data_IF_165138201956
#
_entry.id   IF_165138201956
#
_cell.length_a   1.000
_cell.length_b   1.000
_cell.length_c   1.000
_cell.angle_alpha   90.00
_cell.angle_beta   90.00
_cell.angle_gamma   90.00
#
_symmetry.space_group_name_H-M   'P 1'
#
loop_
_entity.id
_entity.type
_entity.pdbx_description
1 polymer ?
#
# COMPACT_ATOMS: atom_id res chain seq x y z
N UNK A 1 4.33 -3.50 14.59
CA UNK A 1 4.40 -4.81 14.02
C UNK A 1 3.16 -5.49 14.46
N UNK A 2 2.53 -6.50 13.65
CA UNK A 2 2.09 -7.54 14.19
C UNK A 2 2.54 -8.80 14.70
N UNK A 3 3.43 -8.63 15.19
CA UNK A 3 4.24 -9.30 16.19
C UNK A 3 4.49 -8.96 17.32
N UNK A 4 4.52 -7.72 17.51
CA UNK A 4 4.09 -7.20 18.76
C UNK A 4 3.13 -6.91 19.23
N UNK A 5 2.39 -6.77 18.28
CA UNK A 5 0.53 -6.89 18.98
C UNK A 5 0.25 -8.17 19.18
N UNK A 6 0.71 -8.96 18.77
CA UNK A 6 0.28 -10.79 19.33
C UNK A 6 0.81 -10.95 20.60
N UNK A 7 1.95 -10.16 20.85
CA UNK A 7 3.10 -10.53 22.37
C UNK A 7 2.79 -9.90 23.35
N UNK A 8 1.64 -8.83 23.59
CA UNK A 8 0.79 -7.93 24.32
C UNK A 8 -0.96 -7.68 23.75
N UNK A 9 -1.38 -8.84 24.36
CA UNK A 9 -2.39 -8.75 24.41
C UNK A 9 -3.48 -7.72 24.83
N UNK A 10 -2.63 -6.84 25.92
CA UNK A 10 -3.47 -5.83 26.20
C UNK A 10 -3.58 -4.81 25.35
N UNK A 11 -2.20 -4.37 24.43
CA UNK A 11 -2.25 -3.20 23.32
C UNK A 11 -3.07 -4.01 22.48
N UNK A 12 -3.17 -5.15 21.99
CA UNK A 12 -4.47 -5.67 20.83
C UNK A 12 -5.74 -5.14 21.29
N UNK A 13 -6.11 -5.86 22.75
CA UNK A 13 -7.13 -5.42 22.78
C UNK A 13 -8.32 -3.80 22.91
N UNK A 14 -6.92 -3.05 22.96
CA UNK A 14 -7.10 -1.67 22.52
C UNK A 14 -7.09 -1.17 21.40
N UNK A 15 -6.44 -1.76 20.51
CA UNK A 15 -5.78 -1.48 19.32
C UNK A 15 -7.15 -1.98 18.46
N UNK A 16 -7.96 -2.73 18.82
CA UNK A 16 -8.98 -3.93 17.73
C UNK A 16 -10.66 -2.81 18.95
N UNK A 17 -10.77 -2.08 19.55
CA UNK A 17 -11.87 -1.53 19.92
C UNK A 17 -11.52 -0.17 19.05
N UNK A 18 -10.29 0.21 18.85
CA UNK A 18 -10.10 1.75 18.20
C UNK A 18 -10.12 1.50 16.67
N UNK A 19 -9.94 0.02 15.96
CA UNK A 19 -9.55 0.02 14.56
C UNK A 19 -11.28 -0.37 14.26
N UNK A 20 -11.91 -1.03 14.71
CA UNK A 20 -13.09 -1.32 14.63
C UNK A 20 -14.04 -0.65 13.26
N UNK A 21 -14.03 0.89 14.34
CA UNK A 21 -14.39 2.12 14.05
C UNK A 21 -14.10 2.52 12.62
N UNK A 22 -13.13 2.40 12.18
CA UNK A 22 -11.70 3.24 11.38
C UNK A 22 -11.55 2.26 10.23
N UNK A 23 -11.26 1.14 10.37
CA UNK A 23 -10.58 0.45 9.44
C UNK A 23 -11.37 -0.14 8.30
N UNK A 24 -12.39 0.06 8.11
CA UNK A 24 -13.26 -0.43 6.90
C UNK A 24 -13.79 0.66 6.40
N UNK A 25 -14.18 0.89 4.92
CA UNK A 25 -14.58 1.73 4.17
C UNK A 25 -15.66 0.98 3.51
N UNK A 26 -16.58 1.70 2.87
CA UNK A 26 -17.46 1.82 1.62
C UNK A 26 -16.48 2.27 0.35
N UNK A 27 -17.42 1.60 -0.48
CA UNK A 27 -16.61 1.97 -1.95
C UNK A 27 -16.59 3.53 -1.82
N UNK A 28 -18.17 3.95 -1.65
CA UNK A 28 -18.51 5.56 -1.26
C UNK A 28 -17.08 6.12 -0.40
N UNK A 29 -17.83 5.79 0.60
CA UNK A 29 -16.43 6.20 1.91
C UNK A 29 -14.89 7.04 1.34
N UNK A 30 -14.62 5.48 0.77
CA UNK A 30 -13.44 5.44 0.36
C UNK A 30 -12.37 6.35 -0.69
N UNK A 31 -13.82 6.71 -1.77
CA UNK A 31 -13.18 7.85 -2.81
C UNK A 31 -13.65 9.03 -2.27
N UNK A 32 -14.75 9.36 -1.27
CA UNK A 32 -14.84 10.43 -0.81
C UNK A 32 -13.45 10.99 0.23
N UNK A 33 -13.27 9.99 0.82
CA UNK A 33 -11.94 10.39 1.61
C UNK A 33 -10.87 10.44 0.72
N UNK A 34 -10.37 9.66 -0.22
CA UNK A 34 -9.04 9.68 -0.77
C UNK A 34 -9.31 11.01 -1.70
N UNK A 35 -10.29 11.77 -2.05
CA UNK A 35 -10.44 12.53 -3.19
C UNK A 35 -11.00 11.73 -4.30
N UNK A 36 -10.58 10.63 -4.70
CA UNK A 36 -10.97 10.75 -6.26
C UNK A 36 -12.10 10.49 -6.61
N UNK A 37 -12.67 11.45 -7.89
CA UNK A 37 -14.10 10.85 -8.26
C UNK A 37 -14.23 9.69 -8.93
N UNK A 38 -15.36 9.26 -9.57
CA UNK A 38 -15.86 7.62 -10.25
C UNK A 38 -14.97 7.29 -11.11
N UNK A 39 -14.63 8.69 -12.20
CA UNK A 39 -13.54 8.43 -13.35
C UNK A 39 -12.12 8.05 -13.44
N UNK A 40 -11.80 8.76 -12.06
CA UNK A 40 -10.43 8.54 -11.88
C UNK A 40 -9.87 6.98 -10.94
N UNK A 41 -10.84 6.80 -10.46
CA UNK A 41 -11.07 5.48 -9.83
C UNK A 41 -11.49 4.19 -10.91
N UNK A 42 -11.74 4.52 -12.12
CA UNK A 42 -12.37 3.59 -12.75
C UNK A 42 -11.00 3.32 -13.83
N UNK A 43 -10.19 4.49 -14.02
CA UNK A 43 -9.30 4.42 -14.95
C UNK A 43 -8.33 3.67 -14.25
N UNK A 44 -7.99 3.72 -12.86
CA UNK A 44 -6.75 2.51 -11.89
C UNK A 44 -7.38 1.36 -12.40
N UNK A 45 -8.72 1.31 -12.20
CA UNK A 45 -8.70 -0.05 -12.16
C UNK A 45 -8.85 -0.84 -13.77
N UNK A 46 -9.27 -0.04 -14.99
CA UNK A 46 -9.21 -0.21 -15.99
C UNK A 46 -7.27 -0.22 -16.35
N UNK A 47 -6.36 0.27 -15.56
CA UNK A 47 -5.28 0.10 -15.78
C UNK A 47 -4.29 -1.09 -14.46
N UNK A 48 -5.32 -1.57 -13.96
CA UNK A 48 -4.82 -2.98 -13.41
C UNK A 48 -4.27 -2.57 -12.10
N UNK A 49 -4.28 -1.45 -11.52
CA UNK A 49 -4.09 -1.17 -10.22
C UNK A 49 -4.38 -0.81 -9.11
N UNK A 50 -5.86 -0.92 -9.60
CA UNK A 50 -7.45 -1.25 -8.40
C UNK A 50 -7.86 -2.30 -8.97
N UNK A 51 -8.93 -3.09 -8.06
CA UNK A 51 -10.32 -4.11 -8.14
C UNK A 51 -11.18 -3.27 -7.37
N UNK A 52 -12.42 -3.63 -7.37
CA UNK A 52 -13.41 -3.01 -7.39
C UNK A 52 -14.02 -3.90 -5.99
N UNK A 53 -14.39 -3.51 -5.13
CA UNK A 53 -14.17 -4.07 -3.74
C UNK A 53 -15.63 -3.52 -2.81
N UNK A 54 -16.08 -4.40 -2.05
CA UNK A 54 -17.22 -4.13 -1.15
C UNK A 54 -17.00 -3.67 0.55
N UNK A 55 -15.63 -3.68 0.62
CA UNK A 55 -15.09 -2.97 1.53
C UNK A 55 -13.85 -2.60 1.10
N UNK A 56 -13.22 -1.37 2.17
CA UNK A 56 -11.57 -1.57 1.71
C UNK A 56 -10.62 -0.58 3.39
N UNK A 57 -9.58 -1.09 3.16
CA UNK A 57 -8.48 -1.09 4.62
C UNK A 57 -7.97 0.34 4.42
N UNK A 58 -7.46 0.52 5.57
CA UNK A 58 -6.47 1.64 5.55
C UNK A 58 -5.48 1.63 4.69
N UNK A 59 -4.75 0.62 4.24
CA UNK A 59 -4.08 0.68 3.05
C UNK A 59 -4.44 0.86 1.88
N UNK A 60 -5.97 0.54 1.82
CA UNK A 60 -6.48 0.65 0.25
C UNK A 60 -6.68 2.64 0.09
N UNK A 61 -6.83 3.20 1.49
CA UNK A 61 -7.26 4.25 1.37
C UNK A 61 -5.79 4.88 1.29
N UNK A 62 -4.75 4.56 1.93
CA UNK A 62 -3.80 5.57 2.00
C UNK A 62 -3.22 5.16 0.27
N UNK A 63 -3.14 3.94 -0.25
CA UNK A 63 -3.15 3.99 -1.79
C UNK A 63 -3.37 5.08 -2.93
N UNK A 64 -5.14 5.22 -2.70
CA UNK A 64 -5.56 5.92 -3.12
C UNK A 64 -5.38 7.29 -2.72
N UNK A 65 -5.19 8.10 -1.74
CA UNK A 65 -4.87 9.04 -1.33
C UNK A 65 -3.55 9.30 -2.21
N UNK A 66 -2.18 8.63 -2.71
CA UNK A 66 -1.37 8.75 -3.41
C UNK A 66 -1.79 8.84 -4.89
N UNK A 67 -2.42 8.02 -5.10
CA UNK A 67 -3.60 8.83 -6.52
C UNK A 67 -3.74 9.42 -6.59
N UNK A 68 -4.77 10.38 -6.15
CA UNK A 68 -5.15 11.40 -5.93
C UNK A 68 -4.33 12.36 -5.86
N UNK A 69 -2.94 12.68 -5.15
CA UNK A 69 -2.25 13.00 -5.37
C UNK A 69 -1.36 13.46 -6.79
N UNK A 70 -1.18 12.41 -6.93
CA UNK A 70 -0.54 12.74 -8.99
C UNK A 70 -1.52 13.16 -9.46
N UNK A 71 -2.94 12.69 -9.59
CA UNK A 71 -3.86 13.23 -10.46
C UNK A 71 -3.81 14.71 -10.14
N UNK A 72 -3.80 15.16 -9.00
CA UNK A 72 -3.93 16.86 -8.65
C UNK A 72 -2.55 17.19 -9.03
N UNK A 73 -1.63 16.81 -9.62
CA UNK A 73 0.03 17.64 -10.60
C UNK A 73 -0.34 17.00 -11.72
N UNK A 74 -1.73 16.43 -12.12
CA UNK A 74 -1.59 16.38 -13.74
C UNK A 74 -0.97 14.67 -14.19
N UNK A 75 -1.00 14.04 -13.12
CA UNK A 75 -0.37 12.78 -13.87
C UNK A 75 -1.28 11.59 -13.49
N UNK A 76 -1.41 10.61 -14.70
CA UNK A 76 -2.65 9.61 -14.44
C UNK A 76 -1.93 8.30 -14.45
N UNK A 77 -2.67 7.30 -14.41
CA UNK A 77 -1.97 5.81 -14.13
C UNK A 77 -1.71 5.22 -15.52
N UNK A 78 -1.40 5.58 -16.59
CA UNK A 78 -1.19 5.38 -18.07
C UNK A 78 0.66 5.71 -18.03
N UNK A 79 0.94 7.20 -16.99
CA UNK A 79 2.43 7.59 -16.73
C UNK A 79 3.13 6.52 -16.02
N UNK A 80 2.73 5.85 -16.01
CA UNK A 80 3.24 4.47 -14.25
C UNK A 80 3.31 3.37 -14.89
N UNK A 81 4.25 3.50 -15.76
CA UNK A 81 4.37 1.46 -16.15
C UNK A 81 5.72 1.32 -15.84
N UNK A 82 6.53 1.68 -14.85
CA UNK A 82 7.48 0.90 -13.84
C UNK A 82 6.10 0.51 -13.08
N UNK A 83 5.65 1.32 -12.31
CA UNK A 83 4.59 0.85 -11.02
C UNK A 83 3.70 -0.26 -11.56
N UNK A 84 3.37 -0.19 -12.66
CA UNK A 84 2.55 -1.60 -13.09
C UNK A 84 2.96 -2.63 -13.12
N UNK A 85 4.46 -2.60 -13.70
CA UNK A 85 5.27 -3.75 -13.80
C UNK A 85 5.73 -4.22 -12.21
N UNK A 86 5.71 -3.40 -11.23
CA UNK A 86 5.79 -3.57 -9.70
C UNK A 86 4.33 -4.45 -9.37
N UNK A 87 3.49 -3.80 -9.79
CA UNK A 87 2.04 -4.31 -9.26
C UNK A 87 1.90 -5.65 -9.74
N UNK A 88 2.48 -6.34 -10.93
CA UNK A 88 1.91 -7.48 -11.69
C UNK A 88 2.85 -8.30 -11.21
N UNK A 89 4.18 -8.27 -10.53
CA UNK A 89 5.33 -8.63 -9.96
C UNK A 89 5.27 -8.68 -8.78
N UNK A 90 4.49 -8.21 -7.86
CA UNK A 90 5.10 -8.42 -6.75
C UNK A 90 4.99 -9.49 -5.54
N UNK A 91 4.47 -10.47 -6.25
CA UNK A 91 4.20 -11.46 -5.63
C UNK A 91 5.75 -12.92 -5.77
N UNK A 92 6.50 -12.18 -6.95
CA UNK A 92 7.51 -12.52 -7.33
C UNK A 92 8.78 -11.93 -6.87
N UNK A 93 8.86 -10.41 -6.24
CA UNK A 93 9.40 -9.71 -5.39
C UNK A 93 9.16 -10.46 -3.93
N UNK A 94 8.16 -10.86 -3.19
CA UNK A 94 8.27 -11.29 -2.00
C UNK A 94 8.79 -12.68 -2.35
N UNK A 95 8.51 -13.25 -3.06
CA UNK A 95 9.68 -14.50 -3.06
C UNK A 95 11.01 -14.82 -3.59
N UNK A 96 11.38 -13.69 -4.18
CA UNK A 96 12.70 -13.39 -4.23
C UNK A 96 13.00 -13.83 -2.96
N UNK A 97 12.38 -12.69 -2.10
CA UNK A 97 13.12 -11.86 -0.41
C UNK A 97 13.11 -12.74 0.07
N UNK A 98 12.47 -13.51 0.22
CA UNK A 98 12.02 -15.25 1.46
C UNK A 98 12.86 -16.17 0.62
N UNK A 99 13.37 -16.09 -0.62
CA UNK A 99 14.38 -16.93 -0.83
C UNK A 99 15.89 -16.64 -0.08
N UNK A 100 16.10 -15.38 -0.17
CA UNK A 100 17.58 -14.39 0.36
C UNK A 100 17.52 -14.76 1.79
N UNK A 101 16.47 -14.78 2.66
CA UNK A 101 16.80 -15.42 3.81
C UNK A 101 16.73 -16.59 4.60
N UNK A 102 17.71 -16.28 5.47
CA UNK A 102 18.43 -17.61 5.92
C UNK A 102 16.82 -18.69 6.41
N UNK A 103 17.30 -19.77 7.06
CA UNK A 103 16.33 -20.57 7.58
C UNK A 103 15.91 -20.21 8.70
N UNK A 104 14.71 -20.40 9.44
CA UNK A 104 14.49 -19.36 10.60
C UNK A 104 14.66 -18.11 10.90
N UNK A 105 14.79 -17.54 9.77
CA UNK A 105 14.28 -16.27 9.96
C UNK A 105 13.16 -15.85 10.70
N UNK A 106 13.00 -14.73 11.50
CA UNK A 106 12.07 -14.02 11.51
C UNK A 106 11.85 -12.35 11.19
N UNK A 107 12.41 -12.40 10.10
CA UNK A 107 12.23 -10.93 9.42
C UNK A 107 11.05 -11.01 9.05
N UNK A 108 10.07 -9.44 9.06
CA UNK A 108 9.26 -9.39 9.12
C UNK A 108 9.23 -8.92 7.61
N UNK A 109 8.20 -9.11 6.38
CA UNK A 109 8.23 -8.43 5.37
C UNK A 109 8.25 -7.48 5.28
N UNK A 110 6.89 -6.79 5.63
CA UNK A 110 6.86 -5.39 5.64
C UNK A 110 7.64 -4.19 5.88
N UNK A 111 8.28 -4.94 7.08
CA UNK A 111 9.80 -3.94 7.39
C UNK A 111 10.84 -4.23 6.56
N UNK A 112 11.41 -4.99 5.95
CA UNK A 112 11.60 -5.21 4.41
C UNK A 112 11.51 -4.33 3.51
N UNK A 113 9.99 -4.25 3.31
CA UNK A 113 9.34 -3.39 1.78
C UNK A 113 9.53 -1.81 2.50
N UNK A 114 9.69 -1.49 3.71
CA UNK A 114 9.56 -0.31 3.96
C UNK A 114 11.42 -0.06 4.55
N UNK A 115 12.03 -0.40 4.31
CA UNK A 115 13.38 -0.69 4.32
C UNK A 115 13.81 0.17 3.01
N UNK A 116 13.54 -1.12 2.36
CA UNK A 116 13.79 -0.68 0.84
C UNK A 116 12.95 0.19 -0.19
N UNK A 117 11.81 0.70 0.06
CA UNK A 117 11.37 2.16 0.05
C UNK A 117 12.04 3.43 0.15
N UNK A 118 12.46 2.90 1.34
CA UNK A 118 13.35 3.98 1.95
C UNK A 118 14.99 4.27 1.03
N UNK A 119 15.47 3.17 0.55
CA UNK A 119 16.81 3.12 -0.06
C UNK A 119 16.36 3.60 -1.21
N UNK A 120 14.84 3.46 -1.98
CA UNK A 120 14.58 3.79 -3.33
C UNK A 120 14.47 5.40 -3.14
N UNK A 121 14.20 5.90 -2.22
CA UNK A 121 13.72 7.35 -2.24
C UNK A 121 15.26 7.67 -1.79
N UNK A 122 16.14 7.30 -1.06
CA UNK A 122 17.50 7.98 -0.80
C UNK A 122 18.49 7.84 -2.07
N UNK A 123 18.49 6.44 -3.10
CA UNK A 123 19.08 7.18 -4.07
C UNK A 123 18.91 7.61 -5.02
N UNK A 124 17.29 8.16 -5.70
CA UNK A 124 16.25 8.95 -6.31
C UNK A 124 17.38 10.38 -5.55
N UNK A 125 17.04 10.36 -4.56
CA UNK A 125 17.44 12.19 -3.77
C UNK A 125 18.96 12.31 -4.23
N UNK A 126 19.86 11.63 -3.63
CA UNK A 126 20.97 11.13 -3.73
C UNK A 126 21.41 11.62 -5.47
N UNK A 127 21.09 11.14 -6.35
CA UNK A 127 21.70 10.95 -7.49
C UNK A 127 21.12 12.09 -8.53
N UNK A 128 19.41 13.07 -8.21
CA UNK A 128 19.26 13.76 -8.76
C UNK A 128 19.05 14.83 -8.38
N UNK A 129 19.31 15.66 -7.06
CA UNK A 129 19.34 16.74 -6.50
C UNK A 129 20.31 16.76 -5.82
#
# INVERSE_FOLDING_TARGET
SLKAIKNNPSLLKNNKSKSITIDNYSHRDVLKQSGLNKAQYNALITYGFEEEKDEYENKDLNRLKSWSYFYSIGLEPKNFSVLKSINERSSDFVEFINSLLPDGSDADIEIIIENYANLIRSYLLKNNF
#
